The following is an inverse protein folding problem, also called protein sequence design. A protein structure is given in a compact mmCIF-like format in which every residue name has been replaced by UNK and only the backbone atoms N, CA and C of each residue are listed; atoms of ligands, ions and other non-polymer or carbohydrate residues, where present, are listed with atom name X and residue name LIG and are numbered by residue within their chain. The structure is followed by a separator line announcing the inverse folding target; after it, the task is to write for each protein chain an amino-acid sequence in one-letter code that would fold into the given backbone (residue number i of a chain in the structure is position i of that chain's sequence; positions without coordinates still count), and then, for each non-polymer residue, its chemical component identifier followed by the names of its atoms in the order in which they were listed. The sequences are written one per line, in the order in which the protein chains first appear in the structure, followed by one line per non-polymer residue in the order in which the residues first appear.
data_IF_826601584706
#
_entry.id   IF_826601584706
#
_cell.length_a   1.000
_cell.length_b   1.000
_cell.length_c   1.000
_cell.angle_alpha   90.00
_cell.angle_beta   90.00
_cell.angle_gamma   90.00
#
_symmetry.space_group_name_H-M   'P 1'
#
loop_
_entity.id
_entity.type
_entity.pdbx_description
1 polymer ?
#
# COMPACT_ATOMS: atom_id res chain seq x y z
N UNK A 1 52.50 -26.35 16.02
CA UNK A 1 52.15 -26.01 14.94
C UNK A 1 50.65 -25.15 15.22
N UNK A 2 51.03 -23.82 14.22
CA UNK A 2 50.05 -22.87 14.35
C UNK A 2 48.85 -23.17 13.74
N UNK A 3 47.92 -23.32 14.27
CA UNK A 3 46.36 -22.71 13.40
C UNK A 3 46.27 -21.77 12.25
N UNK A 4 46.44 -21.77 11.20
CA UNK A 4 45.94 -20.24 10.57
C UNK A 4 44.65 -19.93 10.34
N UNK A 5 44.45 -18.92 10.64
CA UNK A 5 43.14 -18.04 10.50
C UNK A 5 42.82 -18.01 8.71
N UNK A 6 42.26 -19.10 8.55
CA UNK A 6 41.27 -18.38 6.73
C UNK A 6 39.99 -18.79 7.10
N UNK A 7 38.84 -17.71 6.19
CA UNK A 7 37.83 -18.27 6.32
C UNK A 7 37.04 -16.84 7.25
N UNK A 8 37.60 -15.59 7.33
CA UNK A 8 36.48 -14.93 8.20
C UNK A 8 36.43 -13.79 7.19
N UNK A 9 37.83 -13.26 6.18
CA UNK A 9 37.62 -11.75 5.84
C UNK A 9 37.16 -11.53 4.02
N UNK A 10 36.20 -13.12 3.87
CA UNK A 10 35.95 -12.81 2.42
C UNK A 10 34.60 -12.70 2.52
N UNK A 11 33.65 -12.43 3.58
CA UNK A 11 31.94 -12.85 3.99
C UNK A 11 31.65 -11.51 4.38
N UNK A 12 32.41 -10.31 4.90
CA UNK A 12 32.63 -8.87 4.79
C UNK A 12 32.35 -8.21 3.76
N UNK A 13 33.18 -8.52 2.75
CA UNK A 13 33.74 -7.70 1.56
C UNK A 13 32.45 -7.96 0.73
N UNK A 14 32.04 -8.93 0.49
CA UNK A 14 30.62 -9.16 -0.56
C UNK A 14 29.34 -8.17 -0.34
N UNK A 15 29.19 -7.92 1.57
CA UNK A 15 28.23 -6.91 1.76
C UNK A 15 27.98 -5.73 1.46
N UNK A 16 29.78 -5.31 1.08
CA UNK A 16 29.33 -3.64 1.04
C UNK A 16 29.55 -3.27 -0.56
N UNK A 17 29.58 -4.37 -1.54
CA UNK A 17 29.66 -4.36 -2.89
C UNK A 17 28.54 -4.48 -3.42
N UNK A 18 27.61 -5.06 -2.96
CA UNK A 18 25.93 -5.60 -3.21
C UNK A 18 24.97 -4.59 -3.07
N UNK A 19 25.59 -3.48 -1.81
CA UNK A 19 24.86 -2.14 -1.09
C UNK A 19 24.87 -1.53 -2.28
N UNK A 20 25.97 -0.84 -3.20
CA UNK A 20 26.58 -0.09 -4.09
C UNK A 20 25.57 -0.21 -5.15
N UNK A 21 25.58 -1.49 -5.75
CA UNK A 21 25.16 -2.19 -6.93
C UNK A 21 23.93 -2.10 -7.34
N UNK A 22 23.07 -2.51 -5.44
CA UNK A 22 21.31 -2.36 -5.80
C UNK A 22 21.01 -1.12 -6.08
N UNK A 23 21.55 -0.24 -5.34
CA UNK A 23 20.70 1.25 -4.99
C UNK A 23 20.84 2.19 -6.05
N UNK A 24 21.69 1.67 -6.98
CA UNK A 24 21.62 2.29 -8.27
C UNK A 24 20.84 1.87 -9.20
N UNK A 25 19.94 0.83 -8.82
CA UNK A 25 18.71 0.05 -9.63
C UNK A 25 17.61 0.35 -9.67
N UNK A 26 16.89 1.04 -10.21
CA UNK A 26 15.42 1.69 -10.16
C UNK A 26 14.32 0.87 -10.34
N UNK A 27 14.88 -0.32 -11.83
CA UNK A 27 14.00 -0.94 -12.22
C UNK A 27 13.75 -2.27 -11.76
N UNK A 28 12.16 -2.89 -11.30
CA UNK A 28 12.01 -4.47 -10.57
C UNK A 28 12.60 -5.32 -10.89
N UNK A 29 12.55 -5.47 -12.59
CA UNK A 29 13.49 -6.74 -13.24
C UNK A 29 14.38 -6.72 -13.09
N UNK A 30 15.48 -5.57 -13.33
CA UNK A 30 16.75 -5.91 -12.96
C UNK A 30 17.43 -5.95 -12.01
N UNK A 31 16.16 -5.48 -10.77
CA UNK A 31 17.04 -5.47 -9.70
C UNK A 31 16.80 -6.65 -9.22
N UNK A 32 15.40 -7.32 -9.08
CA UNK A 32 15.89 -9.26 -8.89
C UNK A 32 16.19 -10.03 -9.04
N UNK A 33 16.39 -9.60 -10.58
CA UNK A 33 17.63 -10.66 -11.18
C UNK A 33 18.65 -9.60 -11.36
N UNK A 34 19.29 -8.88 -10.16
CA UNK A 34 20.33 -9.04 -10.44
C UNK A 34 21.25 -10.14 -9.61
N UNK A 35 22.79 -10.31 -9.97
CA UNK A 35 23.34 -11.37 -9.46
C UNK A 35 24.83 -10.94 -9.37
N UNK A 36 25.13 -11.60 -8.43
CA UNK A 36 26.91 -11.29 -7.84
C UNK A 36 27.50 -12.67 -7.56
N UNK A 37 28.20 -13.33 -8.39
CA UNK A 37 28.73 -14.54 -8.61
C UNK A 37 27.82 -15.76 -8.40
N UNK A 38 27.01 -15.45 -9.12
CA UNK A 38 25.90 -16.08 -9.43
C UNK A 38 24.81 -16.12 -8.30
N UNK A 39 24.77 -15.28 -7.37
CA UNK A 39 23.71 -15.07 -5.98
C UNK A 39 22.81 -13.95 -6.44
N UNK A 40 21.85 -13.65 -6.11
CA UNK A 40 20.94 -13.25 -6.38
C UNK A 40 21.00 -12.23 -4.95
N UNK A 41 21.33 -11.15 -4.90
CA UNK A 41 21.94 -10.05 -4.09
C UNK A 41 21.13 -8.68 -3.24
N UNK A 42 20.15 -8.90 -4.12
CA UNK A 42 19.29 -8.00 -3.66
C UNK A 42 17.37 -7.90 -4.31
N UNK A 43 17.01 -7.41 -3.62
CA UNK A 43 14.86 -7.06 -3.65
C UNK A 43 14.64 -6.29 -3.80
N UNK A 44 13.37 -6.05 -4.64
CA UNK A 44 12.69 -4.96 -4.88
C UNK A 44 11.61 -4.61 -3.72
N UNK A 45 11.15 -2.96 -3.52
CA UNK A 45 10.47 -2.69 -2.54
C UNK A 45 9.38 -1.57 -3.45
N UNK A 46 8.12 -2.21 -3.51
CA UNK A 46 7.41 -1.66 -3.98
C UNK A 46 6.59 -0.35 -2.88
N UNK A 47 7.07 0.13 -2.13
CA UNK A 47 6.94 0.69 -0.78
C UNK A 47 7.46 2.07 -1.58
N UNK A 48 9.19 2.10 -1.83
CA UNK A 48 9.62 3.22 -2.10
C UNK A 48 10.45 2.67 -3.71
N UNK A 49 9.39 1.73 -4.17
CA UNK A 49 9.80 1.37 -5.38
C UNK A 49 11.29 1.36 -6.00
N UNK A 50 12.28 1.05 -5.09
CA UNK A 50 13.79 0.78 -4.62
C UNK A 50 14.39 -0.59 -4.71
N UNK A 51 15.12 -0.32 -5.59
CA UNK A 51 16.10 -1.98 -5.15
C UNK A 51 17.26 -1.80 -3.88
N UNK A 52 17.13 -3.00 -3.44
CA UNK A 52 17.73 -2.79 -2.28
C UNK A 52 18.50 -4.19 -1.70
N UNK A 53 19.62 -3.89 -1.20
CA UNK A 53 21.02 -5.11 -0.85
C UNK A 53 19.99 -6.15 -0.07
N UNK A 54 19.82 -7.75 0.30
CA UNK A 54 19.32 -8.43 1.12
C UNK A 54 20.34 -8.57 2.14
N UNK A 55 19.59 -8.38 3.19
CA UNK A 55 20.79 -8.49 4.67
C UNK A 55 21.10 -6.96 5.08
N UNK A 56 20.38 -6.03 4.61
CA UNK A 56 21.07 -4.55 4.83
C UNK A 56 19.97 -4.25 5.96
N UNK A 57 21.21 -3.44 6.81
CA UNK A 57 20.50 -2.98 8.41
C UNK A 57 19.79 -1.97 8.23
N UNK A 58 19.79 -1.34 6.76
CA UNK A 58 18.79 -0.07 6.58
C UNK A 58 17.93 -1.01 5.20
N UNK A 59 16.78 -1.52 5.86
CA UNK A 59 15.61 -1.96 4.46
C UNK A 59 14.56 -1.35 4.79
N UNK A 60 13.84 -0.88 3.75
CA UNK A 60 13.07 -0.10 3.59
C UNK A 60 11.51 -0.71 3.41
N UNK A 61 11.53 -1.94 3.32
CA UNK A 61 10.60 -3.05 3.16
C UNK A 61 10.12 -3.79 4.55
N UNK A 62 10.56 -3.01 4.93
CA UNK A 62 10.01 -3.36 6.52
C UNK A 62 9.24 -2.88 7.66
N UNK A 63 8.08 -3.06 8.48
CA UNK A 63 7.77 -4.56 8.57
C UNK A 63 7.30 -5.34 7.50
N UNK A 64 6.98 -6.82 8.52
CA UNK A 64 6.07 -8.42 7.56
C UNK A 64 4.77 -7.50 7.05
N UNK A 65 4.16 -6.69 6.96
CA UNK A 65 3.19 -6.19 6.33
C UNK A 65 3.79 -5.40 5.32
N UNK A 66 4.65 -5.31 4.73
CA UNK A 66 5.72 -4.61 3.30
C UNK A 66 6.02 -5.98 2.62
N UNK A 67 6.01 -7.00 3.09
CA UNK A 67 6.61 -8.71 2.42
C UNK A 67 5.62 -8.96 1.08
N UNK A 68 4.36 -8.64 1.20
CA UNK A 68 3.27 -8.65 -0.19
C UNK A 68 4.11 -7.58 -0.94
N UNK A 69 4.35 -6.74 -0.75
CA UNK A 69 5.32 -5.90 -1.68
C UNK A 69 6.67 -5.81 -2.15
N UNK A 70 7.39 -6.72 -1.27
CA UNK A 70 8.97 -6.92 -1.70
C UNK A 70 8.93 -8.30 -2.40
N UNK A 71 9.75 -8.16 -3.53
CA UNK A 71 10.04 -9.08 -4.82
C UNK A 71 11.47 -9.64 -4.44
N UNK A 72 12.34 -10.90 -4.53
CA UNK A 72 13.18 -11.01 -4.26
C UNK A 72 13.43 -12.16 -4.61
N UNK A 73 14.60 -12.76 -5.65
CA UNK A 73 14.91 -14.24 -6.09
C UNK A 73 15.94 -14.72 -5.12
N UNK A 74 16.11 -14.08 -4.30
CA UNK A 74 17.45 -14.48 -3.37
C UNK A 74 17.02 -15.59 -2.03
N UNK A 75 17.30 -17.03 -2.00
CA UNK A 75 17.17 -17.69 -1.55
C UNK A 75 17.30 -17.35 0.11
N UNK A 76 18.03 -16.17 0.39
CA UNK A 76 18.17 -15.68 1.56
C UNK A 76 17.63 -14.11 2.27
N UNK A 77 16.92 -14.15 1.20
CA UNK A 77 15.66 -13.19 1.01
C UNK A 77 14.22 -13.77 2.28
N UNK A 78 13.59 -13.19 2.79
CA UNK A 78 12.70 -12.83 3.65
C UNK A 78 10.64 -12.43 3.18
N UNK A 79 11.59 -12.38 1.79
CA UNK A 79 10.06 -11.48 0.72
C UNK A 79 9.25 -13.14 0.35
N UNK A 80 7.93 -12.55 0.55
CA UNK A 80 7.02 -13.59 0.10
C UNK A 80 6.58 -13.76 -1.32
N UNK A 81 7.01 -12.51 -2.42
CA UNK A 81 7.33 -12.75 -3.55
C UNK A 81 8.76 -12.97 -4.68
N UNK A 82 8.56 -14.36 -5.05
CA UNK A 82 10.03 -14.58 -5.37
C UNK A 82 9.87 -15.31 -7.00
N UNK A 83 8.88 -14.24 -7.58
CA UNK A 83 8.46 -14.35 -8.92
C UNK A 83 8.88 -13.18 -9.63
N UNK A 84 10.19 -12.91 -10.54
CA UNK A 84 10.07 -11.59 -11.37
C UNK A 84 8.77 -11.57 -11.77
N UNK A 85 8.22 -12.45 -12.49
CA UNK A 85 6.97 -11.90 -13.23
C UNK A 85 6.28 -10.72 -12.44
N UNK A 86 5.98 -10.97 -11.83
CA UNK A 86 5.30 -10.01 -10.28
C UNK A 86 5.96 -8.29 -10.48
N UNK A 87 7.32 -8.22 -10.96
CA UNK A 87 7.50 -6.99 -11.28
C UNK A 87 6.86 -5.93 -12.35
N UNK A 88 6.58 -6.78 -12.98
CA UNK A 88 5.13 -6.36 -14.22
C UNK A 88 3.99 -6.16 -13.68
N UNK A 89 3.49 -5.96 -12.42
CA UNK A 89 2.03 -5.12 -11.88
C UNK A 89 3.04 -4.30 -10.97
N UNK A 90 4.28 -3.99 -10.46
CA UNK A 90 4.56 -3.09 -9.57
C UNK A 90 4.87 -1.68 -10.37
N UNK A 91 3.66 -1.15 -10.64
CA UNK A 91 3.51 -0.17 -11.42
C UNK A 91 3.87 1.44 -10.62
N UNK A 92 3.59 0.85 -9.27
CA UNK A 92 3.07 1.94 -8.38
C UNK A 92 1.71 2.62 -8.15
N UNK A 93 1.01 2.16 -9.31
CA UNK A 93 -0.44 2.61 -9.92
C UNK A 93 -1.63 2.03 -8.98
N UNK A 94 -0.95 0.94 -7.92
CA UNK A 94 -2.02 0.34 -7.30
C UNK A 94 -2.96 1.00 -6.04
N UNK A 95 -4.05 0.94 -6.07
CA UNK A 95 -4.96 2.11 -4.89
C UNK A 95 -4.54 1.26 -3.67
N UNK A 96 -3.99 2.08 -3.11
CA UNK A 96 -4.13 1.74 -1.48
C UNK A 96 -4.86 2.70 -0.55
N UNK A 97 -4.94 1.76 0.63
CA UNK A 97 -5.27 2.64 1.68
C UNK A 97 -6.40 3.65 1.73
N UNK A 98 -7.49 2.60 1.16
CA UNK A 98 -9.00 3.32 -0.14
C UNK A 98 -9.32 3.94 1.68
N UNK A 99 -9.97 5.05 1.93
CA UNK A 99 -10.97 5.76 2.45
C UNK A 99 -12.14 6.60 2.45
N UNK A 100 -12.99 6.76 3.16
CA UNK A 100 -14.20 7.53 2.64
C UNK A 100 -14.17 8.79 3.77
N UNK A 101 -14.59 9.93 3.62
CA UNK A 101 -15.24 10.91 4.42
C UNK A 101 -16.41 11.83 3.81
N UNK A 102 -17.80 12.14 5.06
CA UNK A 102 -18.82 12.53 4.56
C UNK A 102 -18.38 14.09 3.91
N UNK A 103 -18.70 14.81 2.79
CA UNK A 103 -18.73 15.88 2.82
C UNK A 103 -20.00 17.02 2.04
N UNK A 104 -20.32 16.86 3.78
CA UNK A 104 -21.48 17.52 3.52
C UNK A 104 -22.71 16.64 2.97
N UNK A 105 -23.67 16.92 2.93
CA UNK A 105 -25.45 16.20 3.09
C UNK A 105 -25.28 15.38 2.01
N UNK A 106 -24.67 15.50 0.70
CA UNK A 106 -25.04 14.68 -0.24
C UNK A 106 -23.89 14.82 -0.99
N UNK A 107 -22.43 15.00 -0.42
CA UNK A 107 -21.51 14.61 -0.71
C UNK A 107 -20.19 13.81 0.14
N UNK A 108 -19.73 13.54 -0.75
CA UNK A 108 -18.53 12.26 0.09
C UNK A 108 -17.27 11.96 -0.52
N UNK A 109 -16.08 12.44 0.26
CA UNK A 109 -14.61 12.53 -0.46
C UNK A 109 -14.28 10.99 -0.52
N UNK A 110 -13.92 10.63 -1.37
CA UNK A 110 -12.88 8.88 -1.23
C UNK A 110 -11.59 9.37 -1.11
N UNK A 111 -10.14 8.69 -0.77
CA UNK A 111 -8.97 9.06 -0.95
C UNK A 111 -8.40 7.78 -0.65
N UNK A 112 -7.11 7.86 -1.39
CA UNK A 112 -6.37 6.85 -1.23
C UNK A 112 -4.68 7.05 -1.53
N UNK A 113 -4.23 6.25 -1.38
CA UNK A 113 -2.99 6.15 -1.78
C UNK A 113 -2.44 5.30 -3.17
N UNK A 114 -1.43 5.81 -3.54
CA UNK A 114 -0.15 5.33 -4.99
C UNK A 114 0.73 5.29 -4.26
N UNK A 115 1.74 4.86 -5.00
CA UNK A 115 3.32 4.59 -4.64
C UNK A 115 3.52 5.41 -5.83
N UNK A 116 3.43 5.70 -6.99
CA UNK A 116 3.39 6.31 -8.25
C UNK A 116 2.49 7.21 -9.19
N UNK A 117 1.26 6.39 -9.27
CA UNK A 117 0.54 7.14 -10.10
C UNK A 117 0.00 8.49 -9.79
N UNK A 118 -0.16 9.45 -10.46
CA UNK A 118 -0.46 11.12 -10.23
C UNK A 118 -1.51 11.19 -10.62
N UNK A 119 -2.43 10.36 -11.76
CA UNK A 119 -3.56 10.38 -12.74
C UNK A 119 -4.25 9.14 -12.17
N UNK A 120 -5.52 9.68 -12.11
CA UNK A 120 -6.42 8.94 -11.66
C UNK A 120 -8.12 9.14 -11.41
N UNK A 121 -9.27 8.36 -11.94
CA UNK A 121 -10.20 8.91 -11.44
C UNK A 121 -10.75 8.01 -10.60
N UNK A 122 -12.65 8.83 -10.00
CA UNK A 122 -13.30 8.36 -9.52
C UNK A 122 -14.70 8.46 -10.10
N UNK A 123 -15.22 7.19 -10.54
CA UNK A 123 -16.78 7.09 -10.64
C UNK A 123 -17.73 6.38 -9.61
N UNK A 124 -19.09 6.46 -9.10
CA UNK A 124 -19.53 6.21 -8.31
C UNK A 124 -20.94 6.03 -8.88
N UNK A 125 -21.92 4.68 -9.20
CA UNK A 125 -22.83 4.57 -9.71
C UNK A 125 -23.94 4.11 -8.87
N UNK A 126 -25.03 4.37 -8.92
CA UNK A 126 -26.44 3.89 -8.04
C UNK A 126 -27.49 3.38 -9.08
N UNK A 127 -28.34 2.13 -9.67
CA UNK A 127 -29.18 1.93 -10.35
C UNK A 127 -28.84 2.72 -11.60
N UNK A 128 -29.46 3.45 -12.44
CA UNK A 128 -29.15 4.01 -13.34
C UNK A 128 -28.59 5.39 -13.87
N UNK A 129 -28.11 5.80 -12.52
CA UNK A 129 -27.78 7.03 -12.23
C UNK A 129 -26.05 7.21 -12.41
N UNK A 130 -25.42 7.72 -12.52
CA UNK A 130 -23.45 7.61 -12.28
C UNK A 130 -23.19 9.16 -12.08
N UNK A 131 -22.11 9.56 -11.07
CA UNK A 131 -21.08 10.85 -10.78
C UNK A 131 -20.07 10.28 -10.96
N UNK A 132 -19.45 11.30 -11.65
CA UNK A 132 -17.62 11.22 -11.54
C UNK A 132 -16.91 12.16 -10.52
N UNK A 133 -16.07 12.06 -10.08
CA UNK A 133 -15.62 12.76 -8.45
C UNK A 133 -14.55 13.81 -9.25
N UNK A 134 -14.40 14.72 -8.75
CA UNK A 134 -13.45 15.83 -9.09
C UNK A 134 -12.51 15.55 -8.19
N UNK A 135 -11.17 15.08 -9.14
CA UNK A 135 -10.10 14.44 -8.26
C UNK A 135 -9.36 16.03 -8.29
N UNK A 136 -8.83 16.08 -6.88
CA UNK A 136 -7.65 17.14 -6.66
C UNK A 136 -6.52 17.08 -6.61
N UNK A 137 -5.43 17.76 -7.29
CA UNK A 137 -3.88 17.45 -7.33
C UNK A 137 -3.31 16.18 -6.34
N UNK A 138 -2.95 15.25 -6.79
CA UNK A 138 -2.36 14.69 -5.91
C UNK A 138 -1.03 15.04 -4.82
N UNK A 139 -1.27 14.58 -3.07
CA UNK A 139 -0.23 15.39 -2.80
C UNK A 139 1.12 14.42 -2.37
N UNK A 140 2.35 14.13 -2.37
CA UNK A 140 3.47 13.70 -1.56
C UNK A 140 3.68 14.72 -0.69
N UNK A 141 3.37 13.64 0.52
CA UNK A 141 3.78 14.65 2.04
C UNK A 141 5.67 14.29 1.89
N UNK A 142 6.02 13.42 1.84
CA UNK A 142 7.18 12.81 1.85
C UNK A 142 7.85 12.10 0.65
N UNK A 143 8.86 12.38 0.58
CA UNK A 143 9.48 12.35 -1.03
C UNK A 143 9.83 10.60 -0.74
N UNK A 144 9.64 10.26 -1.83
CA UNK A 144 9.68 8.78 -1.82
C UNK A 144 8.64 7.77 -1.32
N UNK A 145 7.65 8.39 -0.48
CA UNK A 145 6.53 7.37 0.09
C UNK A 145 4.98 8.07 -0.81
N UNK A 146 5.46 8.00 -2.20
CA UNK A 146 3.93 7.95 -2.61
C UNK A 146 3.29 9.35 -2.61
N UNK A 147 1.73 8.79 -3.13
CA UNK A 147 0.83 9.91 -3.57
C UNK A 147 -0.40 10.34 -2.56
N UNK A 148 -0.85 10.74 -2.38
CA UNK A 148 -2.21 10.84 -1.74
C UNK A 148 -3.35 11.23 -2.49
N UNK A 149 -4.71 11.24 -2.85
CA UNK A 149 -5.26 11.25 -3.72
C UNK A 149 -6.78 11.73 -3.01
N UNK A 150 -7.26 12.83 -3.54
CA UNK A 150 -8.82 13.09 -2.99
C UNK A 150 -9.44 13.54 -3.91
N UNK A 151 -10.91 12.75 -3.98
CA UNK A 151 -11.37 13.07 -4.79
C UNK A 151 -13.09 13.33 -3.96
N UNK A 152 -14.12 14.63 -5.05
CA UNK A 152 -15.11 14.84 -4.47
C UNK A 152 -16.24 14.41 -5.22
N UNK A 153 -17.39 13.37 -4.72
CA UNK A 153 -18.54 13.12 -5.26
C UNK A 153 -19.14 14.01 -4.66
N UNK A 154 -20.38 14.56 -5.66
CA UNK A 154 -21.10 15.78 -5.29
C UNK A 154 -22.44 15.30 -5.75
N UNK A 155 -23.88 16.10 -5.10
CA UNK A 155 -24.92 15.70 -5.74
C UNK A 155 -25.64 14.66 -5.66
N UNK A 156 -25.06 13.63 -4.76
CA UNK A 156 -25.14 12.41 -4.28
C UNK A 156 -26.62 12.54 -3.70
N UNK A 157 -27.81 10.90 -4.42
CA UNK A 157 -29.11 11.47 -4.08
C UNK A 157 -29.11 10.83 -2.06
N UNK A 158 -29.79 11.63 -1.54
CA UNK A 158 -30.04 11.03 -0.03
C UNK A 158 -30.63 9.31 -0.31
N UNK A 159 -30.11 8.36 0.54
CA UNK A 159 -30.57 7.13 0.89
C UNK A 159 -30.16 6.27 0.04
N UNK A 160 -29.63 6.84 -1.10
CA UNK A 160 -29.01 5.76 -2.18
C UNK A 160 -27.91 5.17 -1.66
N UNK A 161 -27.35 3.60 -2.12
CA UNK A 161 -26.10 2.97 -2.01
C UNK A 161 -25.44 3.20 -3.59
N UNK A 162 -24.23 3.59 -3.09
CA UNK A 162 -23.65 3.78 -4.80
C UNK A 162 -22.28 2.56 -4.16
N UNK A 163 -22.26 2.04 -5.70
CA UNK A 163 -20.92 1.77 -5.55
C UNK A 163 -20.07 2.50 -6.30
N UNK A 164 -18.77 2.68 -5.65
CA UNK A 164 -17.76 3.06 -6.43
C UNK A 164 -16.45 2.89 -6.62
N UNK A 165 -15.96 3.19 -8.06
CA UNK A 165 -14.75 2.73 -8.13
C UNK A 165 -13.60 3.70 -8.59
N UNK A 166 -12.18 3.65 -8.03
CA UNK A 166 -11.00 4.10 -8.14
C UNK A 166 -10.08 3.26 -9.13
N UNK A 167 -9.75 4.29 -10.19
CA UNK A 167 -8.96 3.80 -11.44
C UNK A 167 -7.87 4.51 -11.63
N UNK A 168 -6.66 3.98 -11.63
CA UNK A 168 -5.55 4.88 -11.46
C UNK A 168 -4.60 3.56 -12.57
N UNK A 169 -4.29 4.44 -13.66
CA UNK A 169 -3.81 3.84 -14.67
C UNK A 169 -3.76 2.11 -15.09
N UNK A 170 -5.02 2.04 -15.46
CA UNK A 170 -5.66 0.63 -15.54
C UNK A 170 -5.60 -0.16 -14.26
N UNK A 171 -4.99 -0.06 -12.98
CA UNK A 171 -5.25 -0.78 -11.72
C UNK A 171 -6.80 -0.37 -11.29
N UNK A 172 -7.66 -0.56 -10.48
CA UNK A 172 -9.31 -0.34 -10.34
C UNK A 172 -9.28 -1.16 -8.50
N UNK A 173 -9.93 -0.17 -7.54
CA UNK A 173 -10.21 -1.11 -6.33
C UNK A 173 -11.80 0.04 -6.75
N UNK A 174 -12.66 -1.10 -6.29
CA UNK A 174 -14.17 -1.14 -6.27
C UNK A 174 -14.73 -1.37 -5.06
N UNK A 175 -15.54 -0.15 -4.18
CA UNK A 175 -16.20 -0.49 -2.54
C UNK A 175 -17.33 -0.13 -2.79
N UNK A 176 -18.42 -0.16 -1.92
CA UNK A 176 -19.99 0.65 -1.97
C UNK A 176 -19.62 1.74 -0.36
N UNK A 177 -20.88 2.62 -0.07
CA UNK A 177 -21.07 3.34 0.70
C UNK A 177 -22.61 3.67 0.60
N UNK A 178 -23.53 4.05 1.56
CA UNK A 178 -24.69 4.76 1.62
C UNK A 178 -24.93 6.07 2.36
N UNK A 179 -25.77 6.72 1.49
CA UNK A 179 -25.75 8.31 1.43
C UNK A 179 -26.78 7.88 2.92
N UNK A 180 -26.87 9.05 3.94
CA UNK A 180 -27.64 9.09 4.66
C UNK A 180 -28.78 9.70 3.97
N UNK A 181 -30.22 9.06 4.28
CA UNK A 181 -31.12 9.65 3.80
C UNK A 181 -31.79 10.65 3.97
N UNK A 182 -32.82 11.74 3.77
CA UNK A 182 -33.03 12.92 4.26
C UNK A 182 -34.38 12.62 5.57
N UNK A 183 -34.60 13.05 6.61
CA UNK A 183 -34.92 13.56 7.93
C UNK A 183 -34.96 12.25 8.42
N UNK A 184 -33.83 11.60 8.24
CA UNK A 184 -32.97 10.96 9.37
C UNK A 184 -33.63 10.92 10.94
N UNK A 185 -34.22 10.37 11.65
CA UNK A 185 -34.81 10.23 12.66
C UNK A 185 -33.90 9.29 13.75
N UNK A 186 -32.90 8.54 13.43
CA UNK A 186 -31.68 8.25 14.26
C UNK A 186 -31.01 7.37 13.50
N UNK A 187 -30.10 7.38 14.04
CA UNK A 187 -28.36 6.96 13.52
C UNK A 187 -27.25 5.86 14.28
N UNK A 188 -26.54 4.85 13.90
CA UNK A 188 -26.22 4.05 14.79
C UNK A 188 -24.56 4.87 14.77
N UNK A 189 -23.96 5.04 15.40
CA UNK A 189 -22.52 5.60 15.25
C UNK A 189 -21.70 4.58 16.12
N UNK A 190 -20.16 4.00 15.56
CA UNK A 190 -19.57 3.63 16.19
C UNK A 190 -18.08 4.89 16.76
N UNK A 191 -17.85 4.78 18.19
CA UNK A 191 -17.01 5.91 17.91
C UNK A 191 -15.77 5.21 18.83
N UNK A 192 -14.18 5.52 17.63
CA UNK A 192 -12.98 4.42 18.05
C UNK A 192 -11.97 5.71 18.29
N UNK A 193 -11.31 5.55 19.64
CA UNK A 193 -10.20 6.43 19.75
C UNK A 193 -8.99 5.73 20.28
N UNK A 194 -7.76 5.50 20.37
CA UNK A 194 -6.46 5.34 20.45
C UNK A 194 -6.72 4.15 20.01
N UNK A 195 -6.69 3.94 18.23
CA UNK A 195 -6.68 2.80 17.87
C UNK A 195 -5.46 2.03 17.76
N UNK A 196 -4.20 2.93 18.17
CA UNK A 196 -2.75 2.66 17.54
C UNK A 196 -2.38 1.85 16.21
N UNK A 197 -1.09 1.14 16.06
CA UNK A 197 -0.91 0.84 15.05
C UNK A 197 0.36 -0.40 15.09
N UNK A 198 -0.02 -1.75 14.25
CA UNK A 198 0.46 -2.90 14.55
C UNK A 198 0.36 -3.36 15.72
N UNK A 199 1.76 -4.08 16.51
CA UNK A 199 1.44 -4.08 17.59
C UNK A 199 1.83 -3.33 18.84
N UNK A 200 1.59 -1.53 18.03
CA UNK A 200 1.68 -1.05 19.61
C UNK A 200 0.67 -0.40 19.90
N UNK A 201 0.61 0.75 20.87
CA UNK A 201 -0.78 1.46 21.44
C UNK A 201 -1.90 0.25 21.71
N UNK A 202 -3.26 0.53 21.70
CA UNK A 202 -4.01 -0.51 21.51
C UNK A 202 -4.30 -1.52 20.28
N UNK A 203 -3.44 -1.47 20.06
CA UNK A 203 -3.91 -1.58 18.09
C UNK A 203 -4.59 -3.15 18.46
N UNK A 204 -4.08 -4.49 18.99
CA UNK A 204 -4.35 -5.31 19.04
C UNK A 204 -5.61 -5.45 19.33
N UNK A 205 -6.00 -4.74 20.95
CA UNK A 205 -7.08 -4.71 21.33
C UNK A 205 -8.35 -4.10 20.55
N UNK A 206 -7.93 -2.94 20.19
CA UNK A 206 -8.83 -2.17 18.88
C UNK A 206 -9.45 -2.92 17.87
N UNK A 207 -8.23 -3.98 17.51
CA UNK A 207 -8.74 -4.85 15.98
C UNK A 207 -9.56 -5.82 16.67
N UNK A 208 -9.27 -6.66 17.66
CA UNK A 208 -10.40 -7.32 18.40
C UNK A 208 -11.90 -6.83 18.60
N UNK A 209 -11.66 -5.81 19.43
CA UNK A 209 -13.09 -5.21 19.48
C UNK A 209 -13.84 -4.79 18.49
N UNK A 210 -12.76 -4.19 17.26
CA UNK A 210 -13.98 -4.00 15.99
C UNK A 210 -14.21 -5.32 15.46
N UNK A 211 -13.43 -6.76 15.78
CA UNK A 211 -14.05 -7.81 14.93
C UNK A 211 -15.20 -8.13 15.75
N UNK A 212 -15.25 -7.97 16.89
CA UNK A 212 -16.03 -8.51 17.53
C UNK A 212 -17.61 -7.37 17.37
N UNK A 213 -17.27 -6.33 17.08
CA UNK A 213 -18.57 -5.45 16.44
C UNK A 213 -19.24 -5.71 15.31
N UNK A 214 -17.98 -6.16 14.23
CA UNK A 214 -18.94 -6.47 13.32
C UNK A 214 -19.74 -8.02 13.16
N UNK A 215 -19.51 -8.76 14.54
CA UNK A 215 -20.12 -10.12 14.40
C UNK A 215 -21.70 -10.21 14.77
N UNK A 216 -22.37 -8.70 15.40
CA UNK A 216 -23.43 -8.70 15.56
C UNK A 216 -24.20 -7.48 14.78
N UNK A 217 -23.23 -6.73 14.37
CA UNK A 217 -23.51 -5.72 13.46
C UNK A 217 -23.73 -5.99 12.14
N UNK A 218 -25.35 -6.32 11.45
CA UNK A 218 -25.46 -5.74 10.49
C UNK A 218 -26.28 -4.84 10.40
N UNK A 219 -25.10 -3.90 9.80
CA UNK A 219 -26.09 -2.22 9.69
C UNK A 219 -26.38 -2.81 7.81
#
# INVERSE_FOLDING_TARGET
MPVAPKLIASFLLALRGAYGACRDITDCGTCVSHTLLGVHDCYFCGVDLGCHAVGSAVSPCTPAMADDQCISLASLSACSNNDADMCATMTGSEVKQLHIAVAGRTGMRIMWKTEAAVTCQVSATTGSSSVTGVVDPPKNYIEGYGYHHVALLRDLSPGATYQYTVSCNGHTATRSFEVAPDGLTSYTALVLADMGYGSKGNAEQSRQMMEELKGPTRI
#
